data_IF_894761260273
#
_entry.id   IF_894761260273
#
_cell.length_a   1.000
_cell.length_b   1.000
_cell.length_c   1.000
_cell.angle_alpha   90.00
_cell.angle_beta   90.00
_cell.angle_gamma   90.00
#
_symmetry.space_group_name_H-M   'P 1'
#
loop_
_entity.id
_entity.type
_entity.pdbx_description
1 polymer ?
#
# COMPACT_ATOMS: atom_id res chain seq x y z
N UNK A 1 -24.39 -16.79 -3.79
CA UNK A 1 -23.06 -16.76 -4.13
C UNK A 1 -22.87 -15.36 -4.94
N UNK A 2 -22.16 -14.45 -3.81
CA UNK A 2 -21.33 -13.08 -4.74
C UNK A 2 -20.44 -13.53 -5.16
N UNK A 3 -19.92 -13.97 -6.28
CA UNK A 3 -19.10 -13.08 -7.08
C UNK A 3 -18.35 -12.32 -6.88
N UNK A 4 -17.45 -12.12 -5.88
CA UNK A 4 -16.54 -10.70 -5.63
C UNK A 4 -15.93 -10.40 -7.34
N UNK A 5 -16.16 -9.55 -7.78
CA UNK A 5 -15.97 -9.00 -8.87
C UNK A 5 -14.01 -9.00 -8.83
N UNK A 6 -13.89 -9.24 -9.93
CA UNK A 6 -11.94 -8.71 -10.03
C UNK A 6 -11.94 -7.51 -9.51
N UNK A 7 -10.90 -7.66 -8.29
CA UNK A 7 -10.37 -6.33 -7.66
C UNK A 7 -9.57 -4.99 -9.37
N UNK A 8 -10.15 -3.82 -9.63
CA UNK A 8 -9.28 -2.99 -11.05
C UNK A 8 -8.99 -1.80 -10.18
N UNK A 9 -7.68 -1.56 -10.66
CA UNK A 9 -6.66 -0.38 -10.54
C UNK A 9 -7.24 0.73 -11.65
N UNK A 10 -7.06 1.59 -11.25
CA UNK A 10 -8.10 2.52 -12.23
C UNK A 10 -7.55 3.82 -11.75
N UNK A 11 -7.66 5.22 -13.11
CA UNK A 11 -7.22 6.35 -13.08
C UNK A 11 -8.33 6.74 -11.72
N UNK A 12 -8.12 7.83 -10.89
CA UNK A 12 -8.86 8.86 -10.08
C UNK A 12 -9.88 9.04 -10.55
N UNK A 13 -9.92 9.78 -11.67
CA UNK A 13 -11.30 10.60 -12.54
C UNK A 13 -12.34 9.14 -13.42
N UNK A 14 -11.62 7.98 -13.54
CA UNK A 14 -12.21 7.39 -14.03
C UNK A 14 -13.92 6.51 -13.28
N UNK A 15 -13.69 7.27 -11.90
CA UNK A 15 -14.99 6.54 -10.64
C UNK A 15 -14.43 5.41 -10.38
N UNK A 16 -13.51 5.53 -8.83
CA UNK A 16 -13.07 4.69 -8.32
C UNK A 16 -13.79 4.87 -6.71
N UNK A 17 -13.81 3.30 -6.45
CA UNK A 17 -14.23 3.11 -4.85
C UNK A 17 -13.66 3.58 -4.18
N UNK A 18 -12.51 3.01 -3.65
CA UNK A 18 -11.44 3.31 -3.11
C UNK A 18 -10.40 4.23 -3.53
N UNK A 19 -9.46 5.36 -3.16
CA UNK A 19 -8.33 5.37 -3.49
C UNK A 19 -7.01 5.57 -2.62
N UNK A 20 -6.46 4.01 -3.17
CA UNK A 20 -5.00 3.86 -2.61
C UNK A 20 -3.68 4.68 -2.66
N UNK A 21 -3.96 6.40 -3.58
CA UNK A 21 -2.60 6.83 -3.70
C UNK A 21 -2.16 7.34 -2.60
N UNK A 22 -0.73 7.93 -2.33
CA UNK A 22 -0.44 8.49 -1.31
C UNK A 22 -1.21 9.59 -0.62
N UNK A 23 -1.22 10.28 0.20
CA UNK A 23 -2.22 11.44 0.36
C UNK A 23 -1.38 12.51 0.08
N UNK A 24 -2.18 13.62 -0.71
CA UNK A 24 -1.69 14.60 -1.56
C UNK A 24 -2.82 15.60 -1.74
N UNK A 25 -2.71 16.90 -1.51
CA UNK A 25 -3.92 17.90 -1.39
C UNK A 25 -4.79 17.70 -1.19
N UNK A 26 -6.20 17.04 -2.09
CA UNK A 26 -7.55 16.99 -1.61
C UNK A 26 -7.66 15.57 -0.80
N UNK A 27 -6.40 14.46 -1.21
CA UNK A 27 -6.69 13.25 -0.92
C UNK A 27 -5.71 13.64 0.56
N UNK A 28 -5.56 14.45 1.19
CA UNK A 28 -4.51 14.97 2.24
C UNK A 28 -5.86 14.51 3.32
N UNK A 29 -6.91 14.76 3.17
CA UNK A 29 -7.51 14.70 4.66
C UNK A 29 -8.56 13.53 4.39
N UNK A 30 -9.08 12.52 5.29
CA UNK A 30 -9.96 11.36 5.32
C UNK A 30 -11.18 12.04 4.59
N UNK A 31 -12.12 10.98 4.01
CA UNK A 31 -13.16 11.27 3.04
C UNK A 31 -13.61 9.97 2.53
N UNK A 32 -15.15 9.65 2.02
CA UNK A 32 -15.84 8.43 1.55
C UNK A 32 -14.81 7.70 1.16
N UNK A 33 -13.90 8.13 0.15
CA UNK A 33 -13.13 7.24 -0.91
C UNK A 33 -11.70 6.49 -0.09
N UNK A 34 -11.41 7.75 0.80
CA UNK A 34 -10.07 7.98 1.14
C UNK A 34 -10.20 7.67 2.56
N UNK A 35 -10.65 6.76 3.72
CA UNK A 35 -11.22 7.36 5.12
C UNK A 35 -9.71 6.84 5.86
N UNK A 36 -8.43 6.53 5.16
CA UNK A 36 -7.67 6.60 6.07
C UNK A 36 -6.20 7.26 4.69
N UNK A 37 -6.26 8.49 4.94
CA UNK A 37 -5.31 9.11 3.84
C UNK A 37 -3.61 8.15 3.51
N UNK A 38 -3.66 8.16 2.51
CA UNK A 38 -2.04 7.14 2.04
C UNK A 38 -1.85 5.52 2.80
N UNK A 39 -3.00 5.25 3.48
CA UNK A 39 -3.11 4.13 3.97
C UNK A 39 -2.45 3.00 3.12
N UNK A 40 -2.79 2.80 1.86
CA UNK A 40 -2.59 1.87 0.80
C UNK A 40 -1.48 2.55 -0.25
N UNK A 41 -0.89 3.83 0.34
CA UNK A 41 0.36 4.28 -0.38
C UNK A 41 1.33 3.27 -0.26
N UNK A 42 2.37 3.52 -2.14
CA UNK A 42 3.35 2.99 -2.25
C UNK A 42 4.63 4.19 -1.66
N UNK A 43 5.45 3.80 -0.10
CA UNK A 43 5.98 4.58 0.32
C UNK A 43 7.48 4.74 -0.55
N UNK A 44 7.88 3.52 -1.65
CA UNK A 44 8.95 3.61 -2.50
C UNK A 44 8.81 4.61 -3.73
N UNK A 45 9.76 5.53 -4.27
CA UNK A 45 9.65 5.87 -5.91
C UNK A 45 10.26 5.63 -6.75
N UNK A 46 10.29 5.33 -7.69
CA UNK A 46 11.70 5.37 -8.97
C UNK A 46 12.56 6.96 -8.53
N UNK A 47 14.00 6.55 -9.08
CA UNK A 47 14.72 7.30 -8.70
C UNK A 47 15.13 7.64 -6.94
N UNK A 48 14.11 6.92 -6.24
CA UNK A 48 14.56 6.88 -4.21
C UNK A 48 13.27 7.55 -3.90
N UNK A 49 13.80 7.80 -2.71
CA UNK A 49 12.91 9.04 -1.85
C UNK A 49 14.15 10.24 -1.29
N UNK A 50 13.75 11.34 -1.53
CA UNK A 50 14.58 12.33 -0.87
C UNK A 50 14.66 12.41 -0.06
N UNK A 51 13.59 11.96 0.90
CA UNK A 51 13.34 12.18 2.83
C UNK A 51 12.70 10.76 3.34
N UNK A 52 13.78 9.77 3.31
CA UNK A 52 14.00 8.40 3.79
C UNK A 52 13.09 8.74 5.43
N UNK A 53 13.46 9.29 6.12
CA UNK A 53 12.63 9.28 7.41
C UNK A 53 11.39 9.93 7.48
N UNK A 54 11.03 10.95 6.73
CA UNK A 54 9.75 11.03 6.62
C UNK A 54 8.68 10.44 6.38
N UNK A 55 9.24 8.56 5.12
CA UNK A 55 8.63 8.12 4.59
C UNK A 55 8.59 6.86 5.86
N UNK A 56 9.37 6.42 6.54
CA UNK A 56 10.11 5.07 7.96
C UNK A 56 8.59 5.81 8.73
N UNK A 57 8.62 7.80 8.96
CA UNK A 57 7.44 7.60 10.25
C UNK A 57 6.16 7.43 9.67
N UNK A 58 5.96 7.85 8.43
CA UNK A 58 4.66 7.73 7.94
C UNK A 58 4.41 6.19 7.69
N UNK A 59 4.82 5.22 7.05
CA UNK A 59 4.88 3.97 6.96
C UNK A 59 4.77 2.91 7.90
N UNK A 60 5.83 2.80 8.55
CA UNK A 60 6.29 2.19 9.07
C UNK A 60 6.07 1.81 10.83
N UNK A 61 6.65 3.48 11.11
CA UNK A 61 6.25 3.64 12.82
C UNK A 61 5.66 2.81 13.65
N UNK A 62 4.11 3.02 13.34
CA UNK A 62 2.89 2.12 13.74
C UNK A 62 2.89 0.99 13.79
N UNK A 63 3.28 -0.07 12.84
CA UNK A 63 3.05 -1.15 13.26
C UNK A 63 4.38 -1.79 13.29
N UNK A 64 5.45 -1.10 13.26
CA UNK A 64 7.19 -1.57 13.98
C UNK A 64 6.91 -1.45 15.18
N UNK A 65 6.17 -0.47 15.93
CA UNK A 65 6.21 -0.98 17.51
C UNK A 65 5.97 -1.89 17.94
N UNK A 66 5.44 -2.68 17.57
CA UNK A 66 4.75 -4.11 17.91
C UNK A 66 5.84 -5.19 18.14
N UNK A 67 7.21 -4.99 17.25
CA UNK A 67 8.37 -6.20 17.00
C UNK A 67 9.17 -6.29 18.26
N UNK A 68 9.90 -7.26 18.32
CA UNK A 68 11.09 -7.06 18.39
C UNK A 68 12.25 -5.71 18.38
N UNK A 69 13.37 -5.89 18.82
CA UNK A 69 14.05 -4.76 18.62
C UNK A 69 14.79 -4.98 17.45
N UNK A 70 15.29 -6.11 17.59
CA UNK A 70 16.48 -6.98 16.47
C UNK A 70 15.29 -6.86 15.10
N UNK A 71 14.28 -6.88 15.07
CA UNK A 71 13.41 -7.33 14.02
C UNK A 71 13.09 -5.77 13.23
N UNK A 72 12.90 -5.20 13.93
CA UNK A 72 12.36 -3.59 13.77
C UNK A 72 13.65 -2.89 13.06
N UNK A 73 14.89 -3.18 13.56
CA UNK A 73 16.06 -2.67 13.38
C UNK A 73 16.28 -3.56 11.95
N UNK A 74 16.36 -4.58 11.65
CA UNK A 74 16.58 -5.34 10.49
C UNK A 74 15.44 -4.68 9.27
N UNK A 75 14.07 -4.45 9.60
CA UNK A 75 13.25 -4.13 8.84
C UNK A 75 13.13 -2.66 8.08
N UNK A 76 13.61 -2.03 9.28
CA UNK A 76 14.31 -0.42 9.29
C UNK A 76 15.42 -0.43 7.89
N UNK A 77 16.49 -1.15 8.59
CA UNK A 77 17.97 -1.33 7.67
C UNK A 77 17.53 -1.94 5.91
N UNK A 78 16.67 -2.83 5.47
CA UNK A 78 15.98 -3.27 4.61
C UNK A 78 15.06 -1.84 4.10
N UNK A 79 14.30 -1.52 4.59
CA UNK A 79 13.71 -0.47 4.09
C UNK A 79 14.19 0.84 3.82
N UNK A 80 15.31 1.04 4.14
CA UNK A 80 16.38 1.93 3.69
C UNK A 80 17.10 1.76 2.78
N UNK A 81 17.59 0.74 2.50
CA UNK A 81 18.21 -0.01 1.31
C UNK A 81 17.24 0.27 0.07
N UNK A 82 15.98 -0.36 0.11
CA UNK A 82 14.62 -0.52 -0.89
C UNK A 82 14.21 0.99 -1.12
N UNK A 83 13.99 1.93 -0.71
CA UNK A 83 14.01 3.31 -0.67
C UNK A 83 15.08 3.86 -1.40
N UNK A 84 16.41 3.61 -1.93
CA UNK A 84 17.45 4.29 -2.78
C UNK A 84 17.28 4.09 -3.99
N UNK A 85 17.72 5.35 -5.16
CA UNK A 85 17.73 5.49 -6.11
C UNK A 85 17.72 3.98 -7.25
N UNK A 86 18.80 3.16 -7.15
CA UNK A 86 18.75 1.75 -8.31
C UNK A 86 17.80 0.93 -7.15
N UNK A 87 16.77 0.94 -6.55
CA UNK A 87 15.84 -0.34 -5.91
C UNK A 87 14.82 0.02 -6.99
N UNK A 88 14.25 -1.32 -7.45
CA UNK A 88 12.61 -1.07 -8.04
C UNK A 88 11.48 -1.00 -7.02
N UNK A 89 10.65 0.22 -7.35
CA UNK A 89 9.78 0.78 -6.32
C UNK A 89 8.43 -0.42 -6.17
N UNK A 90 7.91 -1.13 -7.07
CA UNK A 90 7.13 -2.07 -6.87
C UNK A 90 7.74 -3.57 -6.56
N UNK A 91 8.49 -3.53 -7.03
CA UNK A 91 9.13 -4.95 -5.81
C UNK A 91 9.41 -4.35 -4.34
N UNK A 92 9.71 -3.56 -4.18
CA UNK A 92 9.98 -2.79 -2.76
C UNK A 92 8.36 -2.54 -2.48
N UNK A 93 7.48 -2.41 -2.97
CA UNK A 93 6.28 -2.45 -2.82
C UNK A 93 5.52 -3.52 -2.85
N UNK A 94 6.19 -4.61 -3.46
CA UNK A 94 5.75 -5.59 -2.81
C UNK A 94 6.10 -6.18 -1.60
N UNK A 95 7.49 -6.47 -1.34
CA UNK A 95 7.95 -6.67 -0.01
C UNK A 95 7.30 -5.70 1.29
N UNK A 96 6.97 -4.90 0.90
CA UNK A 96 6.47 -3.95 1.92
C UNK A 96 4.74 -4.53 2.21
N UNK A 97 4.38 -4.85 1.21
CA UNK A 97 2.63 -5.19 1.65
C UNK A 97 2.56 -6.40 1.76
N UNK A 98 3.58 -7.82 1.81
CA UNK A 98 4.04 -8.88 2.21
C UNK A 98 3.99 -8.62 3.94
N UNK A 99 5.33 -8.03 3.82
CA UNK A 99 5.74 -7.43 5.21
C UNK A 99 4.93 -7.02 6.33
N UNK A 100 4.06 -5.96 5.87
CA UNK A 100 3.48 -5.19 6.71
C UNK A 100 2.25 -6.14 7.12
N UNK A 101 1.42 -6.84 6.29
CA UNK A 101 0.08 -7.65 6.25
C UNK A 101 0.37 -8.80 7.21
N UNK A 102 1.89 -8.86 7.42
CA UNK A 102 1.98 -10.11 7.84
C UNK A 102 2.28 -9.52 9.61
N UNK A 103 2.41 -8.41 9.90
CA UNK A 103 2.77 -7.77 11.08
C UNK A 103 1.98 -6.83 11.63
N UNK A 104 1.06 -6.41 10.82
CA UNK A 104 -0.06 -5.26 11.10
C UNK A 104 -1.98 -6.00 11.04
N UNK A 105 -2.24 -6.92 12.01
CA UNK A 105 -3.63 -7.17 11.28
C UNK A 105 -4.63 -6.33 11.02
N UNK A 106 -4.45 -4.89 11.54
CA UNK A 106 -5.79 -3.82 11.32
C UNK A 106 -5.39 -3.57 9.62
N UNK A 107 -3.94 -3.41 9.32
CA UNK A 107 -3.36 -3.11 7.84
C UNK A 107 -3.96 -4.67 6.61
N UNK A 108 -3.96 -5.93 7.16
CA UNK A 108 -4.38 -6.80 6.98
C UNK A 108 -6.28 -6.72 6.26
N UNK A 109 -6.67 -6.35 7.22
CA UNK A 109 -8.31 -6.54 7.34
C UNK A 109 -8.28 -5.42 5.99
N UNK A 110 -8.12 -4.41 6.16
CA UNK A 110 -8.23 -3.05 5.16
C UNK A 110 -7.80 -3.54 3.95
N UNK A 111 -6.27 -4.55 3.70
CA UNK A 111 -6.12 -4.83 2.18
C UNK A 111 -7.10 -5.58 1.62
N UNK A 112 -8.17 -6.73 2.54
CA UNK A 112 -8.63 -7.74 2.20
C UNK A 112 -9.97 -7.00 1.70
N UNK A 113 -9.99 -5.81 2.45
CA UNK A 113 -11.57 -5.19 2.25
C UNK A 113 -11.40 -4.36 0.82
N UNK A 114 -10.95 -4.24 0.21
CA UNK A 114 -10.29 -4.00 -1.40
C UNK A 114 -10.55 -4.71 -2.11
N UNK A 115 -11.08 -6.09 -2.06
CA UNK A 115 -11.45 -6.73 -3.01
C UNK A 115 -12.99 -6.93 -3.88
N UNK A 116 -12.75 -7.05 -4.98
CA UNK A 116 -13.92 -6.85 -5.96
C UNK A 116 -13.97 -4.96 -6.18
N UNK A 117 -13.09 -3.91 -5.80
CA UNK A 117 -13.38 -2.81 -5.66
C UNK A 117 -12.61 -2.35 -6.64
N UNK A 118 -12.75 -1.03 -7.16
CA UNK A 118 -12.53 -0.10 -7.99
C UNK A 118 -11.44 1.05 -7.23
N UNK A 119 -9.65 0.57 -7.67
CA UNK A 119 -9.09 1.08 -6.62
C UNK A 119 -8.11 2.27 -7.51
N UNK A 120 -8.46 3.48 -7.26
CA UNK A 120 -8.05 4.82 -7.22
C UNK A 120 -6.59 5.33 -7.51
N UNK A 121 -6.02 5.49 -8.33
CA UNK A 121 -4.47 6.02 -8.60
C UNK A 121 -4.32 7.06 -10.00
N UNK A 122 -3.45 8.05 -9.43
CA UNK A 122 -3.01 9.32 -10.47
C UNK A 122 -2.47 8.40 -11.67
N UNK A 123 -1.38 7.54 -10.99
CA UNK A 123 -0.24 6.58 -11.90
C UNK A 123 -0.75 6.38 -13.62
N UNK A 124 -2.50 5.72 -13.04
CA UNK A 124 -3.15 5.23 -14.23
C UNK A 124 -3.25 6.47 -15.36
N UNK A 125 -3.05 5.42 -16.44
CA UNK A 125 -2.87 4.22 -17.27
C UNK A 125 -1.66 3.55 -17.38
N UNK A 126 -0.56 4.42 -16.49
CA UNK A 126 0.87 3.79 -16.63
C UNK A 126 1.07 2.41 -15.39
N UNK A 127 2.09 1.97 -14.91
CA UNK A 127 2.59 0.98 -14.17
C UNK A 127 1.87 1.82 -12.77
N UNK A 128 1.22 0.71 -11.87
CA UNK A 128 1.00 1.73 -11.03
C UNK A 128 0.87 0.77 -9.51
N UNK A 129 1.11 0.97 -8.57
CA UNK A 129 1.05 0.30 -7.00
C UNK A 129 -0.32 -0.33 -6.77
N UNK A 130 -1.28 0.18 -6.94
CA UNK A 130 -2.56 -0.48 -7.32
C UNK A 130 -2.81 -1.51 -8.07
N UNK A 131 -1.96 -1.53 -8.91
CA UNK A 131 -2.16 -3.15 -9.94
C UNK A 131 -1.48 -4.31 -8.86
N UNK A 132 -0.44 -3.66 -8.03
CA UNK A 132 0.06 -4.74 -7.02
C UNK A 132 -0.71 -5.25 -5.92
N UNK A 133 -1.58 -4.03 -5.43
CA UNK A 133 -3.02 -4.36 -4.45
C UNK A 133 -3.73 -5.70 -4.92
N UNK A 134 -3.95 -4.91 -5.85
CA UNK A 134 -5.72 -5.79 -6.75
C UNK A 134 -4.79 -6.72 -7.41
N UNK A 135 -3.66 -7.46 -7.56
CA UNK A 135 -3.52 -8.78 -7.49
C UNK A 135 -2.86 -9.46 -6.30
N UNK A 136 -2.62 -8.77 -5.39
CA UNK A 136 -2.08 -9.46 -4.37
C UNK A 136 -3.38 -10.33 -3.41
N UNK A 137 -4.31 -8.98 -3.60
CA UNK A 137 -5.75 -9.61 -2.48
C UNK A 137 -6.49 -10.02 -3.37
N UNK A 138 -6.39 -10.55 -4.87
CA UNK A 138 -7.56 -11.37 -5.48
C UNK A 138 -6.49 -12.74 -5.68
N UNK A 139 -5.06 -12.72 -5.62
CA UNK A 139 -4.85 -14.00 -5.63
C UNK A 139 -4.59 -14.50 -4.21
N UNK A 140 -5.71 -14.46 -3.19
CA UNK A 140 -5.85 -15.15 -2.03
C UNK A 140 -7.02 -15.78 -1.97
N UNK A 141 -7.45 -17.00 -1.36
CA UNK A 141 -8.87 -17.62 -1.34
C UNK A 141 -10.01 -16.02 -0.18
N UNK A 142 -10.80 -15.99 -1.00
CA UNK A 142 -11.66 -15.20 -0.13
C UNK A 142 -11.56 -16.03 1.38
N UNK A 143 -11.45 -15.14 2.63
CA UNK A 143 -11.77 -15.64 4.42
C UNK A 143 -12.83 -16.95 3.97
N UNK A 144 -12.46 -18.18 4.30
CA UNK A 144 -13.54 -18.87 4.76
C UNK A 144 -14.53 -18.17 6.10
N UNK A 145 -15.65 -17.75 6.17
CA UNK A 145 -16.12 -16.90 7.41
C UNK A 145 -16.75 -18.42 7.63
#
# INVERSE_FOLDING_TARGET
MTSTGRTLAVHVHDGCDVYVGRAFRAWARPGPLNPVPGRFGNPFKPGGVGTPGAMLRRYFDLWLAALSESEREHVLAEALRRMGPEADAFESYRWYLELRTRHDPAFLADVLALRGNRLGCWCKPGPCHADVLAAWVDARPPGRR
#
